data_IF_862721697405
#
_entry.id   IF_862721697405
#
_cell.length_a   1.000
_cell.length_b   1.000
_cell.length_c   1.000
_cell.angle_alpha   90.00
_cell.angle_beta   90.00
_cell.angle_gamma   90.00
#
_symmetry.space_group_name_H-M   'P 1'
#
loop_
_entity.id
_entity.type
_entity.pdbx_description
1 polymer ?
#
# COMPACT_ATOMS: atom_id res chain seq x y z
N UNK A 1 -10.57 6.74 2.75
CA UNK A 1 -10.14 5.50 2.59
C UNK A 1 -8.26 5.30 2.86
N UNK A 2 -7.37 5.51 2.36
CA UNK A 2 -6.61 5.63 2.53
C UNK A 2 -5.68 5.61 3.73
N UNK A 3 -5.89 6.95 4.45
CA UNK A 3 -5.72 7.45 6.30
C UNK A 3 -6.20 6.26 6.75
N UNK A 4 -7.54 5.90 6.53
CA UNK A 4 -7.76 4.96 7.43
C UNK A 4 -7.20 3.63 7.57
N UNK A 5 -6.51 3.39 5.80
CA UNK A 5 -5.71 2.26 6.17
C UNK A 5 -4.85 1.87 6.71
N UNK A 6 -4.26 3.08 6.83
CA UNK A 6 -2.83 3.54 7.31
C UNK A 6 -3.31 2.93 8.84
N UNK A 7 -4.63 2.99 9.55
CA UNK A 7 -4.71 2.70 11.06
C UNK A 7 -4.76 1.06 10.99
N UNK A 8 -4.81 0.07 10.27
CA UNK A 8 -4.86 -1.20 9.67
C UNK A 8 -3.78 -2.07 9.83
N UNK A 9 -2.14 -1.06 9.89
CA UNK A 9 -0.98 -2.00 10.17
C UNK A 9 -1.34 -2.66 11.94
N UNK A 10 -0.82 -3.83 11.78
CA UNK A 10 -0.57 -4.69 12.52
C UNK A 10 -2.04 -5.98 12.36
N UNK A 11 -2.32 -5.83 10.98
CA UNK A 11 -3.18 -6.71 10.64
C UNK A 11 -2.00 -8.37 9.77
N UNK A 12 -2.87 -8.75 9.73
CA UNK A 12 -1.94 -10.53 8.67
C UNK A 12 -2.85 -10.54 7.09
N UNK A 13 -1.58 -10.99 6.51
CA UNK A 13 -1.80 -11.12 5.09
C UNK A 13 -2.71 -12.77 5.06
N UNK A 14 -3.04 -12.91 3.94
CA UNK A 14 -3.55 -14.51 3.37
C UNK A 14 -2.49 -15.41 4.50
N UNK A 15 -1.37 -15.54 4.46
CA UNK A 15 0.07 -16.24 4.90
C UNK A 15 0.04 -16.07 6.18
N UNK A 16 -0.75 -15.49 6.44
CA UNK A 16 -0.93 -15.22 8.77
C UNK A 16 0.36 -14.41 9.04
N UNK A 17 1.23 -13.65 7.89
CA UNK A 17 2.15 -12.58 8.53
C UNK A 17 1.77 -11.55 8.72
N UNK A 18 2.35 -10.64 9.52
CA UNK A 18 1.91 -9.52 10.39
C UNK A 18 2.68 -8.21 8.81
N UNK A 19 1.71 -7.69 9.12
CA UNK A 19 2.10 -6.16 7.78
C UNK A 19 2.38 -5.14 9.25
N UNK A 20 3.95 -4.99 9.59
CA UNK A 20 4.20 -4.23 10.70
C UNK A 20 4.68 -3.08 10.25
N UNK A 21 3.99 -1.87 11.13
CA UNK A 21 4.66 -0.61 10.95
C UNK A 21 6.01 -0.10 11.47
N UNK A 22 6.63 -1.29 12.44
CA UNK A 22 8.16 -0.95 12.38
C UNK A 22 8.82 -0.96 11.52
N UNK A 23 8.54 -1.54 10.47
CA UNK A 23 9.43 -1.54 9.40
C UNK A 23 9.95 -0.38 8.45
N UNK A 24 8.92 0.76 8.63
CA UNK A 24 8.68 2.14 7.84
C UNK A 24 9.26 2.93 9.26
N UNK A 25 9.36 2.77 10.22
CA UNK A 25 10.30 3.00 11.30
C UNK A 25 11.81 2.97 11.41
N UNK A 26 11.90 1.96 10.95
CA UNK A 26 13.44 1.05 11.14
C UNK A 26 14.06 1.70 9.42
N UNK A 27 13.34 1.85 8.84
CA UNK A 27 13.10 2.46 7.59
C UNK A 27 14.09 4.23 7.88
N UNK A 28 13.02 4.97 8.38
CA UNK A 28 13.06 6.27 8.32
C UNK A 28 14.79 6.37 8.94
N UNK A 29 14.68 5.68 10.57
CA UNK A 29 16.37 5.34 11.13
C UNK A 29 17.30 5.33 10.85
N UNK A 30 17.51 4.55 10.02
CA UNK A 30 18.41 3.90 8.59
C UNK A 30 18.90 5.06 7.56
N UNK A 31 17.81 5.74 7.29
CA UNK A 31 17.67 6.74 6.22
C UNK A 31 18.65 8.31 6.55
N UNK A 32 17.91 8.27 8.58
CA UNK A 32 18.73 9.54 8.63
C UNK A 32 19.87 9.40 9.33
N UNK A 33 20.31 8.13 10.23
CA UNK A 33 21.62 7.51 10.44
C UNK A 33 22.47 7.70 9.35
N UNK A 34 22.54 7.26 8.49
CA UNK A 34 23.33 7.49 7.24
C UNK A 34 22.79 8.90 6.13
N UNK A 35 21.89 9.67 6.36
CA UNK A 35 22.13 11.12 6.44
C UNK A 35 21.53 10.93 4.35
N UNK A 36 21.21 10.00 3.80
CA UNK A 36 20.65 9.55 2.30
C UNK A 36 19.54 8.76 2.69
N UNK A 37 18.66 8.94 1.25
CA UNK A 37 17.16 8.61 1.35
C UNK A 37 17.57 7.42 -0.37
N UNK A 38 16.31 6.48 0.28
CA UNK A 38 16.50 5.33 -0.83
C UNK A 38 15.29 5.65 -1.66
N UNK A 39 15.44 7.00 -2.40
CA UNK A 39 14.69 7.63 -3.33
C UNK A 39 12.69 7.82 -2.86
N UNK A 40 12.63 7.62 -1.59
CA UNK A 40 11.22 8.10 -1.18
C UNK A 40 11.16 8.95 -0.60
N UNK A 41 9.89 9.57 -0.10
CA UNK A 41 9.62 11.02 0.45
C UNK A 41 9.61 10.67 1.64
N UNK A 42 9.81 9.37 2.88
CA UNK A 42 9.63 8.98 4.00
C UNK A 42 10.05 10.41 4.96
N UNK A 43 9.89 10.55 6.06
CA UNK A 43 10.34 11.37 7.22
C UNK A 43 10.08 11.23 8.59
N UNK A 44 10.00 12.14 9.49
CA UNK A 44 9.61 11.99 10.46
C UNK A 44 8.06 12.30 10.90
N UNK A 45 8.08 13.24 10.08
CA UNK A 45 6.19 13.69 9.92
C UNK A 45 5.47 12.56 9.13
N UNK A 46 5.97 11.39 8.70
CA UNK A 46 5.27 10.11 8.16
C UNK A 46 5.31 9.35 8.91
N UNK A 47 6.30 9.04 10.02
CA UNK A 47 6.59 7.96 11.17
C UNK A 47 5.72 8.63 12.33
N UNK A 48 5.43 9.62 12.57
CA UNK A 48 5.25 10.85 13.63
C UNK A 48 3.53 11.48 13.30
N UNK A 49 2.94 10.59 12.35
CA UNK A 49 1.60 11.48 12.00
C UNK A 49 0.44 11.56 12.36
N UNK A 50 0.87 10.98 13.89
CA UNK A 50 -0.62 11.41 14.66
C UNK A 50 -0.96 13.24 14.82
N UNK A 51 -0.35 13.73 15.15
CA UNK A 51 -0.62 15.12 15.10
C UNK A 51 -1.72 15.81 13.70
N UNK A 52 -1.07 15.18 12.32
CA UNK A 52 -1.00 15.36 11.20
C UNK A 52 -2.06 14.37 10.17
N UNK A 53 -2.69 13.61 11.12
CA UNK A 53 -3.88 12.14 10.80
C UNK A 53 -4.18 12.73 9.70
N UNK A 54 -4.73 13.95 9.90
CA UNK A 54 -5.55 13.95 8.59
C UNK A 54 -5.16 14.19 7.03
N UNK A 55 -3.88 14.24 7.18
CA UNK A 55 -3.48 14.80 6.20
C UNK A 55 -2.94 13.55 4.72
N UNK A 56 -3.84 13.74 3.94
CA UNK A 56 -3.59 12.80 3.14
C UNK A 56 -2.83 12.49 2.29
N UNK A 57 -1.50 13.67 2.09
CA UNK A 57 -0.32 13.46 1.14
C UNK A 57 0.63 12.79 1.70
N UNK A 58 0.46 12.63 3.59
CA UNK A 58 1.27 11.66 4.49
C UNK A 58 1.15 9.94 4.11
N UNK A 59 -0.26 10.05 4.20
CA UNK A 59 -1.08 8.65 4.16
C UNK A 59 -0.32 7.98 2.79
N UNK A 60 -0.60 8.74 2.04
CA UNK A 60 -0.21 7.97 0.32
C UNK A 60 1.35 7.85 0.19
N UNK A 61 2.14 8.94 0.74
CA UNK A 61 3.38 9.13 0.45
C UNK A 61 4.18 7.66 1.44
N UNK A 62 3.65 7.26 2.82
CA UNK A 62 4.08 6.02 3.83
C UNK A 62 3.42 5.04 2.97
N UNK A 63 2.61 5.20 2.23
CA UNK A 63 1.83 3.58 1.53
C UNK A 63 2.21 3.79 0.18
N UNK A 64 2.96 4.36 -0.33
CA UNK A 64 3.45 3.90 -1.77
C UNK A 64 4.80 3.01 -2.25
N UNK A 65 4.66 2.55 -3.42
CA UNK A 65 5.27 1.62 -4.04
C UNK A 65 7.18 2.13 -4.23
N UNK A 66 7.43 3.77 -3.90
CA UNK A 66 8.59 3.82 -3.46
C UNK A 66 9.72 3.45 -2.26
N UNK A 67 8.32 3.37 -1.12
CA UNK A 67 9.09 3.18 -0.10
C UNK A 67 8.85 1.35 0.30
N UNK A 68 7.97 0.79 -0.58
CA UNK A 68 7.83 -0.86 -0.67
C UNK A 68 9.07 -1.30 -1.21
N UNK A 69 9.72 -0.46 -2.55
CA UNK A 69 11.10 -0.79 -3.41
C UNK A 69 12.54 -0.60 -1.81
N UNK A 70 11.89 0.24 -1.07
CA UNK A 70 13.22 0.90 -0.27
C UNK A 70 13.46 -0.50 0.63
N UNK A 71 12.14 -0.78 0.97
CA UNK A 71 12.63 -2.32 2.25
C UNK A 71 12.69 -3.06 1.53
N UNK A 72 12.49 -3.73 0.56
CA UNK A 72 12.62 -4.85 -0.47
C UNK A 72 14.65 -4.46 -0.75
N UNK A 73 14.59 -3.26 -1.05
CA UNK A 73 16.21 -3.02 -1.24
C UNK A 73 17.46 -3.17 -0.26
N UNK A 74 16.67 -2.48 1.35
CA UNK A 74 16.92 -3.20 2.32
C UNK A 74 17.15 -3.99 2.54
N UNK A 75 16.12 -5.35 2.67
CA UNK A 75 16.22 -6.64 3.00
C UNK A 75 17.37 -7.26 1.52
N UNK A 76 17.23 -7.37 0.74
CA UNK A 76 17.80 -7.90 -0.74
C UNK A 76 18.67 -7.15 -1.43
N UNK A 77 19.17 -6.10 -1.07
CA UNK A 77 20.46 -5.14 -1.65
C UNK A 77 21.22 -4.95 -0.54
N UNK A 78 21.06 -4.81 0.92
CA UNK A 78 21.93 -4.29 1.93
C UNK A 78 21.98 -5.48 3.01
N UNK A 79 21.14 -6.45 2.80
CA UNK A 79 20.89 -7.82 3.59
C UNK A 79 20.91 -7.13 5.26
N UNK A 80 20.29 -6.41 5.24
CA UNK A 80 20.03 -5.98 6.77
C UNK A 80 19.17 -6.53 7.66
N UNK A 81 19.53 -7.13 8.93
CA UNK A 81 18.84 -8.18 9.45
C UNK A 81 17.37 -7.48 9.86
N UNK A 82 17.20 -6.29 10.14
CA UNK A 82 16.08 -5.65 10.27
C UNK A 82 14.88 -5.64 9.20
N UNK A 83 15.41 -6.43 8.20
CA UNK A 83 13.95 -6.08 7.24
C UNK A 83 13.86 -7.52 6.89
N UNK A 84 14.67 -8.57 7.36
CA UNK A 84 14.75 -9.80 6.46
C UNK A 84 13.07 -10.73 6.24
N UNK A 85 12.41 -10.01 7.16
CA UNK A 85 10.91 -10.19 7.24
C UNK A 85 9.78 -9.62 6.75
N UNK A 86 10.53 -8.66 5.75
CA UNK A 86 9.38 -7.30 5.32
C UNK A 86 8.36 -7.68 3.94
N UNK A 87 8.26 -8.71 3.58
CA UNK A 87 7.67 -9.38 2.46
C UNK A 87 6.42 -8.65 2.46
N UNK A 88 5.23 -8.92 3.46
CA UNK A 88 4.44 -8.98 3.79
C UNK A 88 3.66 -7.40 3.52
N UNK A 89 4.70 -6.68 4.60
CA UNK A 89 4.48 -5.17 3.90
C UNK A 89 4.56 -4.56 3.20
N UNK A 90 5.97 -4.99 2.36
CA UNK A 90 6.15 -4.58 0.94
C UNK A 90 4.91 -4.99 -0.24
N UNK A 91 4.11 -6.31 0.09
CA UNK A 91 3.27 -6.40 -0.60
C UNK A 91 1.91 -5.84 -0.37
N UNK A 92 2.01 -5.74 0.98
CA UNK A 92 0.68 -4.66 1.00
C UNK A 92 0.84 -3.14 0.56
N UNK A 93 2.07 -2.60 0.84
CA UNK A 93 2.56 -0.92 0.32
C UNK A 93 2.07 -1.48 -1.27
N UNK A 94 3.06 -2.50 -1.99
CA UNK A 94 2.42 -2.09 -3.27
C UNK A 94 1.04 -2.18 -3.97
N UNK A 95 0.28 -3.17 -2.88
CA UNK A 95 -0.97 -3.38 -3.34
C UNK A 95 -1.82 -2.13 -3.28
N UNK A 96 -1.96 -1.21 -2.19
CA UNK A 96 -2.65 -0.02 -1.77
C UNK A 96 -2.35 0.84 -2.86
N UNK A 97 -0.83 1.20 -3.40
CA UNK A 97 0.06 2.09 -3.87
C UNK A 97 -1.13 1.87 -5.63
N UNK A 98 -1.04 0.74 -5.74
CA UNK A 98 -1.48 0.13 -7.20
C UNK A 98 -2.91 0.75 -7.36
N UNK A 99 -3.82 0.28 -6.07
CA UNK A 99 -5.04 0.84 -6.12
C UNK A 99 -5.37 2.08 -5.98
N UNK A 100 -4.63 2.85 -5.24
CA UNK A 100 -4.85 3.99 -5.06
C UNK A 100 -4.36 4.88 -6.41
N UNK A 101 -3.15 4.34 -7.05
CA UNK A 101 -3.24 5.29 -8.46
C UNK A 101 -4.10 4.89 -9.24
N UNK A 102 -4.77 3.56 -9.67
CA UNK A 102 -5.80 3.28 -10.40
C UNK A 102 -6.77 4.44 -10.45
N UNK A 103 -7.31 4.25 -9.07
CA UNK A 103 -8.59 4.78 -8.76
C UNK A 103 -8.48 6.51 -8.54
N UNK A 104 -7.61 6.66 -8.31
CA UNK A 104 -7.01 8.59 -8.49
C UNK A 104 -6.24 8.70 -9.94
N UNK A 105 -6.80 7.72 -10.93
CA UNK A 105 -6.37 8.23 -12.23
C UNK A 105 -6.89 9.05 -13.08
N UNK A 106 -6.60 10.24 -13.34
CA UNK A 106 -6.86 11.57 -14.25
C UNK A 106 -6.39 12.00 -15.40
N UNK A 107 -5.37 11.85 -15.44
CA UNK A 107 -4.50 12.15 -16.94
C UNK A 107 -4.47 11.24 -17.46
N UNK A 108 -5.00 11.81 -18.95
CA UNK A 108 -5.09 11.08 -20.23
C UNK A 108 -4.08 10.51 -21.13
N UNK A 109 -2.56 11.37 -20.41
CA UNK A 109 -1.14 10.99 -20.91
C UNK A 109 -0.19 10.67 -19.62
N UNK A 110 -1.02 9.89 -19.10
CA UNK A 110 0.10 9.31 -17.65
C UNK A 110 0.05 8.09 -18.14
N UNK A 111 1.18 7.17 -17.83
CA UNK A 111 1.70 6.11 -18.12
C UNK A 111 1.08 4.74 -17.13
N UNK A 112 0.84 3.97 -17.42
CA UNK A 112 0.70 2.41 -16.50
C UNK A 112 -0.57 2.75 -15.48
N UNK A 113 -0.24 2.27 -14.71
CA UNK A 113 -2.04 2.19 -13.71
C UNK A 113 -2.21 4.16 -12.99
N UNK A 114 -1.88 4.95 -13.30
CA UNK A 114 -2.01 6.31 -13.25
C UNK A 114 -2.47 7.14 -14.42
N UNK A 115 -2.38 6.44 -15.59
CA UNK A 115 -3.23 6.55 -16.93
C UNK A 115 -5.21 6.31 -16.76
N UNK A 116 -5.44 7.46 -17.60
CA UNK A 116 -6.64 6.83 -17.83
C UNK A 116 -7.28 5.53 -18.08
N UNK A 117 -8.00 4.75 -16.95
CA UNK A 117 -8.84 3.40 -17.89
C UNK A 117 -9.49 3.39 -18.99
N UNK A 118 -9.03 2.58 -19.54
CA UNK A 118 -9.47 2.26 -20.68
C UNK A 118 -10.70 1.22 -20.78
N UNK A 119 -11.59 0.99 -21.72
CA UNK A 119 -12.61 0.17 -21.90
C UNK A 119 -11.45 -1.34 -22.69
N UNK A 120 -11.28 -0.51 -23.53
CA UNK A 120 -10.33 -1.54 -24.67
C UNK A 120 -8.66 -2.07 -23.80
N UNK A 121 -8.93 -3.46 -23.94
CA UNK A 121 -7.16 -3.71 -23.79
C UNK A 121 -6.32 -4.00 -24.45
N UNK A 122 -6.53 -3.60 -25.59
CA UNK A 122 -5.24 -3.70 -26.51
C UNK A 122 -4.48 -3.31 -26.56
N UNK A 123 -3.82 -2.11 -25.88
CA UNK A 123 -2.64 -1.49 -25.74
C UNK A 123 -1.86 -2.42 -24.31
N UNK A 124 -0.67 -2.80 -24.74
CA UNK A 124 -0.11 -4.03 -23.80
C UNK A 124 0.75 -3.53 -22.32
N UNK A 125 0.19 -2.56 -22.38
CA UNK A 125 0.73 -2.01 -20.90
C UNK A 125 -0.52 -2.72 -19.89
N UNK A 126 0.00 -2.76 -18.74
CA UNK A 126 -0.54 -3.62 -17.69
C UNK A 126 -1.82 -2.90 -17.41
N UNK A 127 -2.79 -4.39 -18.00
CA UNK A 127 -4.25 -3.59 -17.44
C UNK A 127 -4.79 -3.39 -15.75
N UNK A 128 -5.47 -2.41 -16.05
CA UNK A 128 -5.91 -1.83 -14.79
C UNK A 128 -7.12 -3.36 -14.11
N UNK A 129 -7.77 -3.54 -14.47
CA UNK A 129 -9.03 -4.33 -14.46
C UNK A 129 -8.26 -5.95 -13.53
N UNK A 130 -7.57 -6.56 -13.89
CA UNK A 130 -6.78 -7.66 -13.54
C UNK A 130 -5.78 -7.15 -11.65
N UNK A 131 -5.80 -6.30 -12.28
CA UNK A 131 -4.86 -5.61 -10.86
C UNK A 131 -5.47 -5.17 -9.88
N UNK A 132 -6.94 -4.71 -10.16
CA UNK A 132 -7.56 -4.57 -9.24
C UNK A 132 -7.83 -5.67 -8.68
N UNK A 133 -8.71 -6.93 -9.48
CA UNK A 133 -9.06 -8.39 -8.96
C UNK A 133 -8.18 -9.04 -7.82
N UNK A 134 -6.71 -8.37 -8.19
CA UNK A 134 -5.52 -9.61 -7.27
C UNK A 134 -5.60 -8.62 -6.41
N UNK A 135 -5.62 -7.21 -6.23
CA UNK A 135 -5.51 -6.64 -4.85
C UNK A 135 -7.38 -6.37 -4.42
N UNK A 136 -8.34 -6.94 -4.81
CA UNK A 136 -9.31 -7.48 -3.89
C UNK A 136 -9.58 -8.01 -3.71
N UNK A 137 -8.71 -9.32 -4.33
CA UNK A 137 -8.75 -10.62 -3.47
C UNK A 137 -8.00 -10.33 -2.25
N UNK A 138 -6.42 -9.76 -2.41
CA UNK A 138 -5.77 -9.58 -1.64
C UNK A 138 -6.45 -8.98 -0.27
N UNK A 139 -7.22 -7.62 -0.59
CA UNK A 139 -7.61 -7.20 0.41
C UNK A 139 -8.84 -7.20 1.37
N UNK A 140 -9.59 -8.42 0.78
CA UNK A 140 -10.82 -9.22 1.18
C UNK A 140 -9.98 -10.02 2.17
N UNK A 141 -8.67 -10.87 2.00
CA UNK A 141 -8.12 -12.03 2.80
C UNK A 141 -7.54 -11.33 3.78
N UNK A 142 -7.28 -10.06 3.92
CA UNK A 142 -6.79 -9.49 5.37
C UNK A 142 -7.81 -10.04 6.53
N UNK A 143 -6.78 -9.48 7.51
CA UNK A 143 -7.40 -10.51 8.97
C UNK A 143 -6.85 -9.79 9.98
N UNK A 144 -7.17 -9.56 11.49
CA UNK A 144 -6.53 -9.07 12.29
C UNK A 144 -6.01 -9.81 13.01
N UNK A 145 -5.12 -9.78 14.34
CA UNK A 145 -4.15 -10.51 15.04
C UNK A 145 -4.84 -11.64 15.57
N UNK A 146 -6.08 -11.78 16.01
CA UNK A 146 -6.94 -12.63 16.16
C UNK A 146 -7.40 -14.50 14.87
N UNK A 147 -7.04 -13.34 13.60
CA UNK A 147 -7.56 -14.01 12.73
C UNK A 147 -9.02 -13.69 12.14
N UNK A 148 -9.47 -12.86 12.48
CA UNK A 148 -10.75 -12.15 11.78
C UNK A 148 -10.88 -11.63 10.71
N UNK A 149 -11.38 -11.50 9.45
CA UNK A 149 -11.19 -10.76 8.51
C UNK A 149 -11.51 -9.60 8.58
N UNK A 150 -10.82 -8.61 8.00
CA UNK A 150 -10.53 -7.36 8.15
C UNK A 150 -11.59 -6.41 8.03
N UNK A 151 -12.84 -6.63 6.97
CA UNK A 151 -13.80 -6.27 6.98
C UNK A 151 -14.94 -6.43 7.58
N UNK A 152 -15.40 -7.52 8.60
CA UNK A 152 -15.75 -7.72 9.76
C UNK A 152 -15.47 -7.37 11.05
N UNK A 153 -14.09 -6.33 11.00
CA UNK A 153 -13.77 -6.13 12.29
C UNK A 153 -14.27 -4.49 13.10
N UNK A 154 -13.87 -3.92 13.81
CA UNK A 154 -14.86 -2.40 14.04
C UNK A 154 -13.65 -1.96 12.95
N UNK A 155 -12.41 -2.15 12.45
CA UNK A 155 -11.74 -1.33 11.66
C UNK A 155 -11.77 -1.36 10.20
N UNK A 156 -13.00 -2.04 9.85
CA UNK A 156 -13.89 -2.32 8.33
C UNK A 156 -14.15 -1.41 7.46
N UNK A 157 -14.43 -0.33 8.15
CA UNK A 157 -14.61 0.66 6.82
C UNK A 157 -13.46 0.70 5.80
N UNK A 158 -12.41 0.88 6.26
CA UNK A 158 -11.39 1.25 5.48
C UNK A 158 -11.41 0.21 4.38
N UNK A 159 -10.94 -1.20 4.78
CA UNK A 159 -11.15 -2.54 3.72
C UNK A 159 -12.50 -2.58 2.89
N UNK A 160 -13.82 -2.33 3.64
CA UNK A 160 -15.17 -2.58 2.84
C UNK A 160 -15.13 -1.20 1.87
N UNK A 161 -14.96 0.05 2.11
CA UNK A 161 -14.93 1.27 1.00
C UNK A 161 -13.68 0.70 -0.46
N UNK A 162 -12.56 0.63 0.01
CA UNK A 162 -12.00 -0.24 -1.06
C UNK A 162 -12.47 -1.41 -1.81
N UNK A 163 -13.07 -2.33 -1.17
CA UNK A 163 -13.21 -3.44 -1.56
C UNK A 163 -15.11 -2.91 -2.72
N UNK A 164 -15.64 -2.14 -2.04
CA UNK A 164 -16.67 -1.66 -3.09
C UNK A 164 -16.40 -0.57 -4.28
N UNK A 165 -15.24 0.27 -3.65
CA UNK A 165 -15.33 0.79 -4.71
C UNK A 165 -14.34 -0.06 -6.28
N UNK A 166 -13.74 -0.73 -5.81
CA UNK A 166 -13.10 -1.58 -7.05
C UNK A 166 -13.81 -2.76 -7.68
N UNK A 167 -15.08 -3.25 -6.98
CA UNK A 167 -16.58 -3.42 -7.50
C UNK A 167 -17.18 -2.76 -8.59
N UNK A 168 -17.22 -1.54 -8.06
CA UNK A 168 -18.16 -0.52 -8.52
C UNK A 168 -17.45 -0.37 -9.91
N UNK A 169 -15.76 0.51 -9.47
CA UNK A 169 -15.31 0.56 -11.31
C UNK A 169 -15.31 -0.85 -12.12
N UNK A 170 -15.54 -1.50 -11.73
CA UNK A 170 -15.45 -3.27 -12.41
C UNK A 170 -16.40 -3.15 -13.19
N UNK A 171 -17.99 -2.59 -12.60
CA UNK A 171 -19.08 -2.87 -12.79
C UNK A 171 -19.42 -1.26 -13.97
N UNK A 172 -18.67 -0.48 -14.17
CA UNK A 172 -18.05 0.53 -15.27
C UNK A 172 -17.79 0.27 -16.52
N UNK A 173 -16.78 -0.38 -16.48
CA UNK A 173 -15.72 -0.45 -17.35
C UNK A 173 -15.73 -2.15 -17.72
#
# INVERSE_FOLDING_TARGET
MLKLLRNTFATKDHQGNIIRWQYLEDLHQNQDREGLRLANKLSGAHVNWQAQEMKVKLAAQTQSSSVADSLEFCRDGLQLAAFQNCHSTVQFLQTVDQVFDILNSRNKFARGLKGAMKPDQSDGDCSALPVLESAFSYLKALTDVAGKLLYKTQKKTATVGFLATIRAVQGIY
#
